data_IF_624305962125
#
_entry.id   IF_624305962125
#
_cell.length_a   1.000
_cell.length_b   1.000
_cell.length_c   1.000
_cell.angle_alpha   90.00
_cell.angle_beta   90.00
_cell.angle_gamma   90.00
#
_symmetry.space_group_name_H-M   'P 1'
#
loop_
_entity.id
_entity.type
_entity.pdbx_description
1 polymer ?
#
# COMPACT_ATOMS: atom_id res chain seq x y z
N UNK A 1 21.61 -28.84 94.81
CA UNK A 1 22.96 -28.24 94.17
C UNK A 1 24.00 -28.78 93.87
N UNK A 2 24.39 -28.40 92.91
CA UNK A 2 23.79 -27.28 91.82
C UNK A 2 23.56 -27.95 90.58
N UNK A 3 22.84 -27.65 89.31
CA UNK A 3 23.18 -25.77 88.18
C UNK A 3 24.16 -26.45 87.37
N UNK A 4 23.95 -25.91 86.53
CA UNK A 4 23.88 -25.67 85.04
C UNK A 4 23.99 -26.62 83.68
N UNK A 5 22.74 -26.06 82.89
CA UNK A 5 22.73 -25.27 82.01
C UNK A 5 22.87 -25.57 80.74
N UNK A 6 22.22 -26.21 79.49
CA UNK A 6 23.01 -26.15 78.30
C UNK A 6 21.16 -25.63 77.97
N UNK A 7 21.19 -24.39 76.98
CA UNK A 7 20.33 -24.26 75.58
C UNK A 7 20.25 -24.66 74.90
N UNK A 8 19.53 -24.86 74.07
CA UNK A 8 19.41 -24.78 72.87
C UNK A 8 18.34 -24.87 72.09
N UNK A 9 18.07 -23.10 71.41
CA UNK A 9 16.06 -23.13 70.61
C UNK A 9 16.28 -23.80 69.20
N UNK A 10 15.07 -23.34 68.92
CA UNK A 10 14.53 -23.88 68.08
C UNK A 10 14.60 -24.19 66.26
N UNK A 11 14.52 -25.09 65.60
CA UNK A 11 14.47 -25.07 63.95
C UNK A 11 13.57 -23.99 63.48
N UNK A 12 14.89 -23.41 62.67
CA UNK A 12 14.49 -22.27 61.91
C UNK A 12 14.07 -22.96 60.55
N UNK A 13 12.65 -22.07 60.48
CA UNK A 13 11.76 -22.48 59.16
C UNK A 13 12.57 -21.64 57.68
N UNK A 14 13.32 -22.49 56.76
CA UNK A 14 13.56 -21.64 55.31
C UNK A 14 12.48 -21.22 54.64
N UNK A 15 11.34 -20.01 54.21
CA UNK A 15 11.48 -19.73 53.34
C UNK A 15 12.03 -19.79 51.83
N UNK A 16 10.63 -20.68 51.46
CA UNK A 16 10.30 -20.54 49.98
C UNK A 16 9.84 -18.87 49.70
N UNK A 17 10.53 -17.98 49.01
CA UNK A 17 9.51 -17.43 48.55
C UNK A 17 8.51 -17.63 47.78
N UNK A 18 7.14 -17.14 47.91
CA UNK A 18 5.76 -17.22 47.12
C UNK A 18 5.93 -16.83 45.65
N UNK A 19 6.16 -17.25 44.60
CA UNK A 19 6.17 -16.81 43.23
C UNK A 19 4.98 -16.58 42.73
N UNK A 20 4.65 -14.71 43.06
CA UNK A 20 3.69 -14.54 42.81
C UNK A 20 2.64 -14.60 41.06
N UNK A 21 2.03 -15.10 40.82
CA UNK A 21 1.63 -15.42 39.66
C UNK A 21 1.27 -13.97 39.19
N UNK A 22 1.59 -13.87 37.36
CA UNK A 22 1.23 -12.83 36.64
C UNK A 22 0.28 -12.42 36.57
N UNK A 23 -0.58 -11.31 37.00
CA UNK A 23 -2.09 -10.72 36.91
C UNK A 23 -2.46 -10.47 35.09
N UNK A 24 -3.32 -10.97 34.57
CA UNK A 24 -3.75 -11.22 33.50
C UNK A 24 -4.23 -9.99 32.47
N UNK A 25 -3.62 -8.98 33.05
CA UNK A 25 -3.78 -7.30 32.60
C UNK A 25 -2.77 -6.65 32.38
N UNK A 26 -2.07 -7.43 31.70
CA UNK A 26 -0.74 -6.31 30.92
C UNK A 26 -0.54 -6.32 29.64
N UNK A 27 -1.16 -7.33 28.71
CA UNK A 27 -0.55 -7.60 27.74
C UNK A 27 -1.97 -7.05 26.61
N UNK A 28 -2.07 -5.76 26.73
CA UNK A 28 -3.08 -5.62 25.54
C UNK A 28 -3.34 -4.03 25.51
N UNK A 29 -2.02 -3.21 25.40
CA UNK A 29 -1.73 -1.68 25.62
C UNK A 29 -0.56 -1.21 24.84
N UNK A 30 -0.16 -2.12 23.74
CA UNK A 30 0.84 -1.60 22.91
C UNK A 30 0.48 -1.82 21.61
N UNK A 31 -0.51 -1.45 20.82
CA UNK A 31 -1.18 -1.51 19.53
C UNK A 31 -2.11 -0.05 19.12
N UNK A 32 -1.63 0.97 19.47
CA UNK A 32 -2.14 2.47 18.54
C UNK A 32 -1.36 3.33 18.68
N UNK A 33 0.20 3.28 18.56
CA UNK A 33 0.76 4.43 18.51
C UNK A 33 0.39 4.74 17.14
N UNK A 34 -0.14 5.81 16.70
CA UNK A 34 -0.89 6.27 15.93
C UNK A 34 1.04 7.32 15.46
N UNK A 35 1.28 7.04 14.08
CA UNK A 35 2.72 7.14 13.24
C UNK A 35 2.35 8.93 13.49
N UNK A 36 3.29 9.57 13.71
CA UNK A 36 3.83 10.83 13.62
C UNK A 36 3.39 11.74 12.88
N UNK A 37 2.83 12.97 12.34
CA UNK A 37 2.49 13.45 10.96
C UNK A 37 3.83 13.56 9.98
N UNK A 38 3.71 12.64 9.05
CA UNK A 38 4.48 12.57 7.89
C UNK A 38 4.89 14.38 7.07
N UNK A 39 6.15 14.87 7.44
CA UNK A 39 6.54 16.66 7.19
C UNK A 39 6.03 16.10 5.82
N UNK A 40 5.25 17.31 5.43
CA UNK A 40 5.26 17.52 3.83
C UNK A 40 6.40 18.06 3.06
N UNK A 41 6.32 17.28 1.73
CA UNK A 41 7.71 17.36 1.39
C UNK A 41 7.03 17.90 -0.03
N UNK A 42 7.83 18.14 -1.18
CA UNK A 42 7.44 18.23 -2.84
C UNK A 42 7.75 16.97 -3.73
N UNK A 43 6.13 17.08 -4.11
CA UNK A 43 6.08 15.62 -4.96
C UNK A 43 6.24 16.10 -6.37
N UNK A 44 7.78 16.58 -6.96
CA UNK A 44 7.95 17.37 -8.50
C UNK A 44 8.20 16.06 -9.38
N UNK A 45 8.48 14.90 -9.19
CA UNK A 45 9.21 14.22 -9.91
C UNK A 45 8.52 12.50 -9.63
N UNK A 46 7.74 12.72 -10.61
CA UNK A 46 6.77 11.25 -10.33
C UNK A 46 7.38 10.08 -10.33
N UNK A 47 8.17 10.27 -11.51
CA UNK A 47 8.79 8.46 -11.99
C UNK A 47 8.05 7.74 -12.66
N UNK A 48 6.35 8.28 -12.89
CA UNK A 48 5.41 6.91 -13.37
C UNK A 48 6.00 6.26 -14.49
N UNK A 49 6.33 6.61 -15.00
CA UNK A 49 6.90 5.98 -16.69
C UNK A 49 7.97 5.11 -16.60
N UNK A 50 8.86 5.62 -15.50
CA UNK A 50 10.35 4.77 -15.53
C UNK A 50 10.00 3.35 -14.30
N UNK A 51 9.27 4.12 -13.84
CA UNK A 51 8.25 2.80 -12.68
C UNK A 51 7.87 1.62 -13.12
N UNK A 52 7.32 2.04 -14.40
CA UNK A 52 6.24 0.71 -15.24
C UNK A 52 7.08 -0.14 -15.87
N UNK A 53 8.46 1.27 -16.29
CA UNK A 53 9.65 0.48 -17.61
C UNK A 53 10.32 -0.61 -16.19
N UNK A 54 11.15 -0.33 -15.38
CA UNK A 54 12.04 -0.83 -14.42
C UNK A 54 11.64 -1.40 -13.37
N UNK A 55 10.68 -1.42 -13.06
CA UNK A 55 10.05 -2.28 -11.43
C UNK A 55 10.11 -3.90 -11.81
N UNK A 56 9.67 -4.35 -13.14
CA UNK A 56 9.58 -5.27 -14.02
C UNK A 56 11.20 -6.30 -13.56
N UNK A 57 11.74 -5.32 -14.09
CA UNK A 57 13.43 -5.82 -14.42
C UNK A 57 14.35 -5.97 -12.52
N UNK A 58 13.44 -5.26 -11.81
CA UNK A 58 13.94 -5.95 -10.15
C UNK A 58 14.58 -7.02 -10.06
N UNK A 59 13.79 -8.16 -10.59
CA UNK A 59 13.90 -9.47 -9.77
C UNK A 59 15.51 -10.15 -10.58
N UNK A 60 15.78 -9.78 -11.89
CA UNK A 60 16.96 -9.69 -12.42
C UNK A 60 18.42 -9.74 -11.89
N UNK A 61 17.66 -9.29 -10.60
CA UNK A 61 19.19 -8.49 -9.45
C UNK A 61 18.92 -9.33 -8.09
N UNK A 62 20.50 -9.27 -8.01
CA UNK A 62 20.64 -10.33 -6.77
C UNK A 62 20.61 -9.33 -5.67
N UNK A 63 20.85 -8.12 -5.59
CA UNK A 63 20.64 -7.21 -4.82
C UNK A 63 20.03 -5.85 -4.74
N UNK A 64 20.03 -4.78 -4.03
CA UNK A 64 19.07 -3.38 -4.38
C UNK A 64 20.33 -2.42 -5.10
N UNK A 65 21.72 -2.61 -4.38
CA UNK A 65 22.75 -1.70 -5.03
C UNK A 65 22.78 -2.19 -6.35
N UNK A 66 22.66 -3.55 -6.87
CA UNK A 66 22.92 -4.17 -8.45
C UNK A 66 21.99 -3.09 -9.38
N UNK A 67 20.46 -3.65 -8.77
CA UNK A 67 19.40 -2.69 -9.44
C UNK A 67 19.46 -1.26 -9.39
N UNK A 68 19.87 -0.28 -8.32
CA UNK A 68 20.57 0.69 -8.28
C UNK A 68 21.24 1.21 -9.08
N UNK A 69 22.44 0.48 -9.82
CA UNK A 69 23.69 1.08 -10.45
C UNK A 69 23.04 0.14 -11.98
N UNK A 70 22.20 -0.28 -12.37
CA UNK A 70 20.91 -0.44 -13.30
C UNK A 70 20.26 0.84 -13.51
N UNK A 71 19.40 1.14 -12.56
CA UNK A 71 18.60 2.54 -12.94
C UNK A 71 19.85 3.69 -13.01
N UNK A 72 20.77 3.70 -12.42
CA UNK A 72 21.64 4.97 -12.66
C UNK A 72 22.36 5.09 -13.78
N UNK A 73 22.51 3.77 -14.66
CA UNK A 73 23.74 3.21 -15.79
C UNK A 73 22.36 3.81 -17.36
N UNK A 74 20.72 3.56 -16.47
CA UNK A 74 19.56 2.77 -17.80
C UNK A 74 18.51 4.44 -17.58
N UNK A 75 18.27 4.73 -16.75
CA UNK A 75 17.00 5.58 -17.02
C UNK A 75 17.24 7.00 -18.30
N UNK A 76 16.30 7.42 -18.55
CA UNK A 76 16.35 8.61 -20.03
C UNK A 76 16.32 9.57 -19.73
N UNK A 77 18.01 10.06 -18.54
CA UNK A 77 17.83 11.72 -18.72
C UNK A 77 19.67 11.73 -19.28
N UNK A 78 20.12 12.34 -19.48
CA UNK A 78 21.13 13.04 -20.03
C UNK A 78 22.82 12.71 -19.22
N UNK A 79 21.97 14.18 -18.04
CA UNK A 79 23.24 13.60 -16.81
C UNK A 79 22.98 12.61 -15.89
N UNK A 80 24.49 12.08 -15.56
CA UNK A 80 24.68 10.84 -14.79
C UNK A 80 24.07 10.86 -13.13
N UNK A 81 24.44 12.80 -12.84
CA UNK A 81 24.11 12.88 -11.61
C UNK A 81 22.45 12.87 -11.67
N UNK A 82 21.74 13.14 -12.28
CA UNK A 82 20.00 13.33 -12.74
C UNK A 82 19.70 11.80 -12.61
N UNK A 83 19.99 10.78 -13.37
CA UNK A 83 19.99 9.60 -13.05
C UNK A 83 20.51 9.19 -11.76
N UNK A 84 21.47 8.90 -11.22
CA UNK A 84 21.29 8.36 -9.89
C UNK A 84 20.46 9.37 -9.14
N UNK A 85 20.00 10.23 -8.97
CA UNK A 85 19.09 11.36 -8.24
C UNK A 85 18.22 10.54 -8.38
N UNK A 86 17.70 10.09 -9.32
CA UNK A 86 16.32 9.87 -9.81
C UNK A 86 15.93 8.54 -9.54
N UNK A 87 17.26 7.48 -9.86
CA UNK A 87 17.23 6.08 -9.15
C UNK A 87 17.18 5.65 -7.88
N UNK A 88 17.68 6.72 -6.66
CA UNK A 88 17.72 6.98 -5.45
C UNK A 88 15.98 7.19 -5.50
N UNK A 89 15.30 8.22 -5.74
CA UNK A 89 13.58 8.31 -5.56
C UNK A 89 12.81 7.31 -5.51
N UNK A 90 13.24 6.95 -6.92
CA UNK A 90 12.74 5.38 -7.61
C UNK A 90 13.01 4.46 -6.42
N UNK A 91 13.57 4.03 -5.69
CA UNK A 91 14.12 3.45 -4.81
C UNK A 91 13.55 3.48 -3.35
N UNK A 92 13.85 4.76 -2.83
CA UNK A 92 12.67 5.25 -1.60
C UNK A 92 11.75 5.20 -1.83
N UNK A 93 10.82 5.25 -2.70
CA UNK A 93 9.47 5.28 -3.20
C UNK A 93 8.89 3.76 -3.02
N UNK A 94 9.69 2.81 -3.66
CA UNK A 94 9.04 1.43 -3.95
C UNK A 94 9.78 -0.05 -2.76
N UNK A 95 11.18 0.63 -1.99
CA UNK A 95 11.84 -0.33 -1.21
C UNK A 95 12.23 0.61 -0.45
N UNK A 96 11.07 1.09 0.60
CA UNK A 96 11.73 1.39 1.67
C UNK A 96 12.78 1.04 2.77
N UNK A 97 12.38 -0.34 2.97
CA UNK A 97 13.02 -1.34 3.58
C UNK A 97 14.83 -1.59 3.22
N UNK A 98 15.16 -1.48 2.22
CA UNK A 98 16.52 -1.87 1.15
C UNK A 98 16.68 -3.31 0.71
N UNK A 99 15.10 -3.73 0.77
CA UNK A 99 14.80 -5.17 0.23
C UNK A 99 14.69 -5.34 -0.85
N UNK A 100 15.14 -5.98 -2.06
CA UNK A 100 14.54 -6.11 -3.10
C UNK A 100 14.22 -7.49 -3.62
N UNK A 101 13.72 -8.47 -2.70
CA UNK A 101 12.86 -9.85 -2.39
C UNK A 101 11.98 -9.31 -1.63
N UNK A 102 10.67 -8.59 -2.57
CA UNK A 102 9.30 -8.08 -1.98
C UNK A 102 8.27 -8.63 -2.85
N UNK A 103 7.16 -8.40 -2.34
CA UNK A 103 5.84 -8.97 -2.68
C UNK A 103 5.57 -8.02 -4.41
N UNK A 104 6.11 -6.82 -3.96
CA UNK A 104 6.17 -5.87 -5.17
C UNK A 104 7.59 -6.56 -6.30
N UNK A 105 8.52 -7.16 -6.06
CA UNK A 105 9.04 -7.52 -7.45
C UNK A 105 8.71 -8.67 -7.75
N UNK A 106 8.17 -9.70 -6.88
CA UNK A 106 7.85 -10.98 -7.71
C UNK A 106 6.26 -10.63 -8.12
N UNK A 107 5.73 -9.95 -7.90
CA UNK A 107 4.65 -9.25 -8.21
C UNK A 107 4.79 -8.34 -10.19
N UNK A 108 5.08 -7.03 -10.08
CA UNK A 108 5.82 -6.79 -11.17
C UNK A 108 6.49 -7.76 -12.20
N UNK A 109 6.84 -8.88 -11.89
CA UNK A 109 7.78 -9.59 -13.02
C UNK A 109 6.61 -10.91 -14.03
N UNK A 110 5.69 -10.76 -13.38
CA UNK A 110 4.15 -11.83 -13.47
C UNK A 110 3.12 -11.22 -13.89
N UNK A 111 3.17 -9.53 -14.31
CA UNK A 111 2.21 -8.90 -14.63
C UNK A 111 2.03 -9.09 -16.46
N UNK A 112 1.43 -9.62 -17.02
CA UNK A 112 0.93 -9.69 -18.33
C UNK A 112 0.72 -8.49 -19.12
N UNK A 113 0.59 -7.17 -18.74
CA UNK A 113 0.48 -5.90 -19.05
C UNK A 113 0.55 -5.24 -18.02
N UNK A 114 1.34 -3.77 -18.80
CA UNK A 114 1.66 -2.64 -17.48
C UNK A 114 0.64 -2.23 -16.96
N UNK A 115 -0.55 -2.63 -17.60
CA UNK A 115 -2.15 -2.44 -16.81
C UNK A 115 -2.37 -3.32 -15.97
N UNK A 116 -1.65 -3.82 -15.07
CA UNK A 116 -1.84 -4.89 -14.18
C UNK A 116 -0.72 -4.20 -12.46
N UNK A 117 0.51 -3.51 -13.39
CA UNK A 117 1.15 -3.24 -12.57
C UNK A 117 0.81 -1.67 -11.85
N UNK A 118 0.28 -0.57 -12.98
CA UNK A 118 -0.27 0.12 -12.63
C UNK A 118 -0.82 0.74 -11.08
N UNK A 119 -1.74 -0.28 -10.66
CA UNK A 119 -2.21 0.12 -9.58
C UNK A 119 -1.46 0.00 -8.03
N UNK A 120 -0.55 -1.20 -8.72
CA UNK A 120 0.88 -1.06 -7.28
C UNK A 120 1.56 0.16 -7.37
N UNK A 121 2.07 0.55 -8.39
CA UNK A 121 2.46 1.93 -9.17
C UNK A 121 1.90 2.89 -8.56
N UNK A 122 0.96 3.40 -8.33
CA UNK A 122 -0.36 4.35 -8.13
C UNK A 122 -0.41 4.05 -6.50
N UNK A 123 -0.10 3.13 -5.63
CA UNK A 123 -0.23 2.51 -4.51
C UNK A 123 0.82 2.82 -3.66
N UNK A 124 1.84 2.68 -4.15
CA UNK A 124 3.20 2.94 -3.69
C UNK A 124 3.46 4.50 -3.62
N UNK A 125 3.24 4.86 -4.93
CA UNK A 125 3.78 6.37 -4.44
C UNK A 125 3.01 7.02 -3.68
N UNK A 126 1.45 6.82 -3.40
CA UNK A 126 0.97 7.92 -3.17
C UNK A 126 1.35 7.53 -1.19
N UNK A 127 1.67 6.38 -1.17
CA UNK A 127 1.95 5.63 0.21
C UNK A 127 3.25 6.45 0.88
N UNK A 128 4.34 6.51 -0.30
CA UNK A 128 5.55 7.20 -0.29
C UNK A 128 5.42 8.70 -0.47
N UNK A 129 4.65 9.58 -0.75
CA UNK A 129 4.69 10.90 -1.13
C UNK A 129 3.19 11.36 -0.37
N UNK A 130 3.57 11.94 0.98
CA UNK A 130 2.37 12.68 1.28
C UNK A 130 1.55 13.80 0.72
N UNK A 131 2.20 14.67 0.01
CA UNK A 131 1.80 15.17 -0.63
C UNK A 131 0.25 15.03 -1.71
N UNK A 132 0.95 13.93 -2.17
CA UNK A 132 0.71 13.12 -3.21
C UNK A 132 -1.10 12.59 -2.61
N UNK A 133 -0.90 11.70 -1.66
CA UNK A 133 -2.14 10.82 -0.81
C UNK A 133 -2.70 12.31 -0.49
N UNK A 134 -2.55 13.38 0.35
CA UNK A 134 -3.59 14.68 0.51
C UNK A 134 -4.40 15.00 -0.87
N UNK A 135 -3.49 14.84 -1.97
CA UNK A 135 -4.42 15.71 -2.87
C UNK A 135 -5.65 14.44 -3.18
N UNK A 136 -5.27 13.04 -3.28
CA UNK A 136 -6.00 11.81 -3.15
C UNK A 136 -6.92 12.01 -2.33
N UNK A 137 -6.86 12.32 -1.29
CA UNK A 137 -7.77 11.69 -0.04
C UNK A 137 -8.79 13.19 0.56
N UNK A 138 -8.53 14.30 0.11
CA UNK A 138 -8.46 15.87 0.59
C UNK A 138 -9.15 16.45 -0.40
N UNK A 139 -9.04 16.17 -2.33
CA UNK A 139 -9.37 16.73 -3.22
C UNK A 139 -9.88 15.90 -4.13
N UNK A 140 -9.26 15.04 -4.75
CA UNK A 140 -9.91 14.25 -5.55
C UNK A 140 -11.17 13.19 -5.31
N UNK A 141 -11.12 12.52 -4.14
CA UNK A 141 -11.98 11.90 -3.48
C UNK A 141 -13.45 12.48 -3.42
N UNK A 142 -13.08 13.39 -2.61
CA UNK A 142 -14.49 14.73 -2.45
C UNK A 142 -14.94 15.00 -4.09
N UNK A 143 -13.97 15.49 -4.77
CA UNK A 143 -14.36 15.81 -6.29
C UNK A 143 -15.13 14.78 -7.18
N UNK A 144 -15.19 13.22 -6.55
CA UNK A 144 -15.47 11.85 -7.40
C UNK A 144 -16.82 12.20 -7.76
N UNK A 145 -18.05 12.92 -7.21
CA UNK A 145 -19.16 12.70 -7.63
C UNK A 145 -19.15 14.14 -8.61
N UNK A 146 -18.47 14.80 -8.78
CA UNK A 146 -17.85 15.88 -10.05
C UNK A 146 -17.34 15.50 -11.31
N UNK A 147 -16.36 14.43 -10.67
CA UNK A 147 -16.02 13.85 -11.82
C UNK A 147 -14.36 14.74 -12.54
N UNK A 148 -14.03 16.05 -12.17
CA UNK A 148 -13.20 16.76 -12.86
C UNK A 148 -12.44 17.86 -11.24
N UNK A 149 -11.35 18.13 -11.71
CA UNK A 149 -10.88 19.36 -10.75
C UNK A 149 -9.87 20.36 -11.64
N UNK A 150 -9.86 21.44 -11.81
CA UNK A 150 -8.97 22.28 -12.55
C UNK A 150 -7.97 22.28 -12.03
N UNK A 151 -6.86 22.54 -12.94
CA UNK A 151 -5.32 22.58 -12.06
C UNK A 151 -5.42 23.92 -11.06
N UNK A 152 -6.26 25.12 -11.28
CA UNK A 152 -6.01 25.79 -10.17
C UNK A 152 -6.56 25.51 -8.78
N UNK A 153 -7.90 24.30 -8.80
CA UNK A 153 -8.00 23.71 -7.31
C UNK A 153 -7.16 23.12 -6.83
N UNK A 154 -6.00 22.41 -7.81
CA UNK A 154 -5.04 21.49 -7.54
C UNK A 154 -3.85 22.67 -7.08
N UNK A 155 -3.40 23.55 -7.71
CA UNK A 155 -2.50 24.88 -7.56
C UNK A 155 -3.11 25.06 -6.13
N UNK A 156 -4.12 25.88 -6.17
CA UNK A 156 -4.38 26.33 -4.23
C UNK A 156 -3.92 25.19 -3.50
N UNK A 157 -4.97 24.08 -3.48
CA UNK A 157 -4.22 22.85 -2.49
C UNK A 157 -2.97 22.82 -2.29
N UNK A 158 -2.21 22.57 -3.25
CA UNK A 158 -0.81 22.52 -2.99
C UNK A 158 -0.19 23.42 -1.80
N UNK A 159 -0.31 24.66 -2.33
CA UNK A 159 0.15 26.32 -1.81
C UNK A 159 -0.39 26.16 -0.40
N UNK A 160 -1.40 25.62 -0.18
CA UNK A 160 -1.82 25.52 1.50
C UNK A 160 -1.38 25.06 1.88
N UNK A 161 -0.43 24.12 1.54
CA UNK A 161 0.88 23.37 2.35
C UNK A 161 2.15 23.56 2.43
N UNK A 162 2.19 24.51 1.30
CA UNK A 162 3.46 24.51 0.60
C UNK A 162 3.68 25.83 -0.08
N UNK A 163 3.36 27.36 1.24
CA UNK A 163 3.02 28.55 0.52
C UNK A 163 4.47 29.37 -0.12
N UNK A 164 5.71 28.59 0.48
CA UNK A 164 6.80 29.30 0.37
C UNK A 164 7.32 28.32 -1.90
N UNK A 165 6.22 27.72 -1.93
CA UNK A 165 7.13 27.37 -3.29
C UNK A 165 6.75 28.12 -4.28
N UNK A 166 8.42 28.46 -5.03
CA UNK A 166 8.68 29.00 -6.48
C UNK A 166 7.47 28.42 -6.93
N UNK A 167 7.45 29.62 -8.14
CA UNK A 167 6.76 28.92 -9.73
C UNK A 167 7.13 28.17 -10.44
N UNK A 168 8.34 27.37 -10.71
CA UNK A 168 8.85 26.83 -11.06
C UNK A 168 8.93 25.37 -10.36
N UNK A 169 8.92 25.32 -9.06
CA UNK A 169 8.58 24.13 -8.48
C UNK A 169 7.63 24.07 -8.67
N UNK A 170 6.05 24.50 -8.37
CA UNK A 170 5.12 24.60 -8.23
C UNK A 170 4.67 23.76 -9.76
N UNK A 171 5.25 24.51 -10.73
CA UNK A 171 4.96 23.63 -12.14
C UNK A 171 5.02 22.52 -12.04
N UNK A 172 5.71 22.02 -11.81
CA UNK A 172 6.86 20.39 -11.29
C UNK A 172 5.58 20.31 -11.01
N UNK A 173 5.31 20.63 -9.65
CA UNK A 173 4.56 20.12 -8.78
C UNK A 173 2.89 19.30 -9.53
N UNK A 174 2.54 19.91 -9.83
CA UNK A 174 1.65 19.83 -10.79
C UNK A 174 1.57 19.30 -11.87
N UNK A 175 2.40 18.93 -12.45
CA UNK A 175 2.64 18.19 -13.27
C UNK A 175 3.25 16.68 -13.17
N UNK A 176 3.63 16.37 -11.94
CA UNK A 176 4.46 15.22 -11.67
C UNK A 176 2.50 14.90 -10.87
N UNK A 177 1.45 15.29 -10.30
CA UNK A 177 -0.02 14.90 -9.66
C UNK A 177 -0.55 14.80 -11.41
N UNK A 178 -0.72 15.50 -12.42
CA UNK A 178 -1.54 15.49 -13.46
C UNK A 178 -0.44 13.56 -13.84
N UNK A 179 0.32 13.61 -14.04
CA UNK A 179 1.04 12.73 -14.83
C UNK A 179 0.64 11.72 -13.77
N UNK A 180 0.79 11.46 -12.84
CA UNK A 180 0.47 10.04 -11.76
C UNK A 180 -1.07 9.42 -12.10
N UNK A 181 -1.75 10.64 -11.72
CA UNK A 181 -3.15 9.93 -12.39
C UNK A 181 -3.04 9.57 -13.91
N UNK A 182 -2.72 10.04 -14.93
CA UNK A 182 -2.87 9.96 -16.20
C UNK A 182 -1.75 8.68 -16.86
N UNK A 183 -0.83 8.69 -16.34
CA UNK A 183 -0.09 7.26 -16.95
C UNK A 183 -0.39 5.94 -16.10
N UNK A 184 -0.75 6.42 -14.67
CA UNK A 184 -1.33 5.31 -13.57
C UNK A 184 -2.73 4.89 -13.89
N UNK A 185 -3.42 5.61 -14.65
CA UNK A 185 -4.80 5.14 -15.27
C UNK A 185 -5.81 5.43 -14.48
N UNK A 186 -5.71 6.51 -13.26
CA UNK A 186 -6.60 6.86 -12.22
C UNK A 186 -8.04 7.68 -12.75
N UNK A 187 -6.77 8.78 -13.95
CA UNK A 187 -7.46 9.80 -14.24
C UNK A 187 -7.00 10.12 -16.01
N UNK A 188 -7.90 10.93 -16.32
CA UNK A 188 -7.11 11.99 -17.70
C UNK A 188 -7.06 13.44 -17.76
N UNK A 189 -6.20 13.77 -18.26
CA UNK A 189 -5.55 15.45 -17.97
C UNK A 189 -6.37 15.79 -19.89
N UNK A 190 -7.35 16.64 -19.39
CA UNK A 190 -7.92 17.07 -20.73
C UNK A 190 -7.74 18.72 -20.48
N UNK A 191 -7.14 19.47 -21.04
CA UNK A 191 -5.83 20.49 -21.07
C UNK A 191 -6.06 21.04 -19.51
N UNK A 192 -6.24 21.73 -19.05
CA UNK A 192 -6.04 22.20 -17.41
C UNK A 192 -7.40 21.42 -16.74
N UNK A 193 -7.77 20.57 -16.56
CA UNK A 193 -8.60 19.54 -16.15
C UNK A 193 -8.31 18.26 -16.00
N UNK A 194 -7.89 17.84 -14.89
CA UNK A 194 -8.32 16.28 -14.36
C UNK A 194 -9.50 15.92 -14.36
N UNK A 195 -9.71 15.08 -15.12
CA UNK A 195 -11.15 14.09 -14.81
C UNK A 195 -11.25 12.38 -14.57
N UNK A 196 -11.73 11.93 -13.45
CA UNK A 196 -11.96 10.98 -13.41
C UNK A 196 -13.20 10.60 -12.88
N UNK A 197 -13.16 9.17 -12.85
CA UNK A 197 -14.58 8.77 -12.17
C UNK A 197 -14.43 7.67 -11.35
N UNK A 198 -15.75 6.53 -11.03
CA UNK A 198 -15.37 5.29 -10.06
C UNK A 198 -15.09 4.68 -11.58
N UNK A 199 -14.13 3.31 -11.55
CA UNK A 199 -13.79 3.02 -12.61
C UNK A 199 -13.53 1.27 -12.08
N UNK A 200 -13.62 -0.01 -13.12
CA UNK A 200 -12.48 -0.93 -12.65
C UNK A 200 -11.27 -1.06 -12.87
N UNK A 201 -10.63 -1.57 -11.80
CA UNK A 201 -9.53 -1.92 -12.37
C UNK A 201 -8.78 -3.36 -13.27
N UNK A 202 -7.96 -4.11 -12.68
CA UNK A 202 -7.70 -5.40 -13.23
C UNK A 202 -7.88 -6.20 -12.06
N UNK A 203 -7.92 -7.28 -11.98
CA UNK A 203 -7.97 -8.74 -10.99
C UNK A 203 -6.47 -8.47 -10.69
N UNK A 204 -5.45 -8.82 -10.77
CA UNK A 204 -4.13 -8.31 -10.60
C UNK A 204 -3.51 -6.94 -9.95
N UNK A 205 -4.20 -6.18 -9.99
CA UNK A 205 -3.78 -5.03 -9.55
C UNK A 205 -4.75 -5.05 -8.53
N UNK A 206 -5.51 -5.23 -8.54
CA UNK A 206 -6.82 -5.35 -7.43
C UNK A 206 -6.27 -6.76 -6.04
N UNK A 207 -6.17 -7.85 -6.43
CA UNK A 207 -5.60 -9.06 -5.31
C UNK A 207 -4.03 -7.99 -4.75
N UNK A 208 -2.70 -7.39 -5.72
CA UNK A 208 -1.49 -6.55 -5.19
C UNK A 208 -2.12 -5.98 -3.97
N UNK A 209 -2.95 -4.95 -4.20
CA UNK A 209 -2.97 -3.84 -3.77
C UNK A 209 -4.41 -4.13 -2.32
N UNK A 210 -5.61 -4.93 -2.21
CA UNK A 210 -6.26 -5.48 -1.18
C UNK A 210 -5.06 -6.21 -0.57
N UNK A 211 -4.08 -7.13 -0.36
CA UNK A 211 -3.08 -7.65 -0.11
C UNK A 211 -1.94 -6.85 0.64
N UNK A 212 -1.51 -5.62 0.38
CA UNK A 212 -1.04 -4.53 0.80
C UNK A 212 -1.89 -3.95 1.61
N UNK A 213 -3.16 -3.68 1.62
CA UNK A 213 -3.78 -2.87 2.61
C UNK A 213 -4.13 -3.04 3.79
N UNK A 214 -4.43 -4.92 3.41
CA UNK A 214 -4.92 -5.83 4.76
C UNK A 214 -3.54 -6.89 4.67
N UNK A 215 -2.75 -6.28 5.27
CA UNK A 215 -1.39 -7.29 5.18
C UNK A 215 -1.17 -8.32 5.77
N UNK A 216 -2.65 -8.95 6.79
CA UNK A 216 -2.49 -10.14 7.92
C UNK A 216 -3.95 -10.99 7.24
N UNK A 217 -3.33 -12.57 7.32
CA UNK A 217 -4.55 -13.25 7.09
C UNK A 217 -5.75 -12.91 8.36
N UNK A 218 -6.85 -12.49 8.25
CA UNK A 218 -8.24 -11.76 8.89
C UNK A 218 -9.34 -11.95 8.37
N UNK A 219 -10.52 -11.66 9.01
CA UNK A 219 -11.86 -11.44 8.71
C UNK A 219 -11.67 -9.60 8.57
N UNK A 220 -12.41 -9.56 7.04
CA UNK A 220 -12.47 -7.79 7.04
C UNK A 220 -13.98 -7.67 6.65
N UNK A 221 -14.23 -6.43 6.79
CA UNK A 221 -15.79 -6.02 6.39
C UNK A 221 -15.45 -5.18 5.38
N UNK A 222 -16.58 -5.36 4.73
CA UNK A 222 -17.26 -4.03 3.41
C UNK A 222 -16.58 -2.84 3.36
N UNK A 223 -17.50 -2.50 5.13
CA UNK A 223 -17.33 -1.36 5.84
C UNK A 223 -15.98 -0.91 5.19
N UNK A 224 -14.74 -1.55 5.96
CA UNK A 224 -13.54 -1.52 5.77
C UNK A 224 -12.85 -1.34 4.25
N UNK A 225 -13.39 -2.25 3.95
CA UNK A 225 -13.14 -2.01 2.08
C UNK A 225 -13.78 -0.71 1.68
N UNK A 226 -14.82 -0.57 1.69
CA UNK A 226 -15.59 0.65 1.08
C UNK A 226 -14.72 1.56 2.03
N UNK A 227 -14.43 2.06 3.00
CA UNK A 227 -13.42 2.96 3.63
C UNK A 227 -11.79 3.52 2.92
N UNK A 228 -11.34 2.49 2.77
CA UNK A 228 -9.93 1.83 2.94
C UNK A 228 -9.22 3.00 1.96
N UNK A 229 -8.08 3.13 1.73
CA UNK A 229 -7.29 3.73 1.34
C UNK A 229 -7.19 3.29 -0.28
N UNK A 230 -7.19 2.11 -0.70
CA UNK A 230 -7.14 1.30 -2.28
C UNK A 230 -8.33 1.92 -2.77
N UNK A 231 -9.73 2.32 -2.15
CA UNK A 231 -10.50 2.66 -2.93
C UNK A 231 -10.84 4.04 -3.42
N UNK A 232 -10.35 5.37 -2.14
CA UNK A 232 -10.50 6.34 -2.27
C UNK A 232 -8.82 6.94 -3.38
N UNK A 233 -8.25 5.95 -2.93
CA UNK A 233 -6.68 6.48 -3.91
C UNK A 233 -7.18 5.95 -5.52
N UNK A 234 -7.36 4.95 -5.70
CA UNK A 234 -7.70 4.24 -7.33
C UNK A 234 -9.22 4.28 -7.83
N UNK A 235 -9.90 5.12 -7.13
CA UNK A 235 -11.13 5.21 -7.35
C UNK A 235 -12.17 4.20 -7.83
N UNK A 236 -11.93 2.97 -7.50
CA UNK A 236 -12.60 1.76 -7.98
C UNK A 236 -13.75 1.71 -7.59
N UNK A 237 -14.49 1.32 -8.82
CA UNK A 237 -16.28 0.73 -8.69
C UNK A 237 -16.35 -0.16 -7.67
N UNK A 238 -17.53 0.34 -6.70
CA UNK A 238 -17.84 -0.16 -5.25
C UNK A 238 -18.22 -1.74 -5.85
N UNK A 239 -19.20 -1.77 -6.90
CA UNK A 239 -19.60 -3.07 -7.11
C UNK A 239 -18.82 -3.87 -8.26
N UNK A 240 -18.07 -3.53 -8.62
CA UNK A 240 -16.74 -3.90 -9.38
C UNK A 240 -16.01 -4.90 -8.21
N UNK A 241 -15.31 -4.03 -7.13
CA UNK A 241 -14.61 -4.51 -6.13
C UNK A 241 -15.53 -5.67 -5.60
N UNK A 242 -16.56 -5.61 -5.80
CA UNK A 242 -17.76 -6.90 -4.41
C UNK A 242 -17.63 -8.01 -5.78
N UNK A 243 -17.30 -7.92 -7.26
CA UNK A 243 -17.72 -8.50 -8.04
C UNK A 243 -16.05 -9.37 -8.03
N UNK A 244 -14.96 -8.28 -8.02
CA UNK A 244 -13.58 -9.11 -7.49
C UNK A 244 -13.51 -10.04 -6.47
N UNK A 245 -13.88 -9.62 -5.92
CA UNK A 245 -14.06 -10.59 -4.10
C UNK A 245 -13.96 -11.77 -4.30
N UNK A 246 -15.61 -11.67 -5.22
CA UNK A 246 -16.16 -13.22 -5.22
C UNK A 246 -15.06 -14.11 -6.13
N UNK A 247 -14.73 -13.13 -7.64
CA UNK A 247 -13.50 -13.82 -8.52
C UNK A 247 -12.60 -14.32 -7.77
N UNK A 248 -12.35 -14.00 -6.42
CA UNK A 248 -11.06 -13.93 -5.83
C UNK A 248 -11.00 -15.35 -4.81
N UNK A 249 -12.23 -15.37 -4.58
CA UNK A 249 -13.08 -16.53 -3.84
C UNK A 249 -12.85 -17.79 -4.53
N UNK A 250 -13.43 -17.89 -5.80
CA UNK A 250 -13.54 -19.02 -6.74
C UNK A 250 -11.95 -19.01 -7.07
N UNK A 251 -10.78 -18.29 -7.17
CA UNK A 251 -9.90 -18.92 -7.11
C UNK A 251 -8.86 -19.05 -5.87
N UNK A 252 -9.89 -18.95 -5.09
CA UNK A 252 -9.17 -20.09 -3.50
C UNK A 252 -8.32 -19.23 -3.25
N UNK A 253 -7.86 -17.85 -3.14
CA UNK A 253 -7.34 -16.60 -2.73
C UNK A 253 -8.20 -16.09 -1.34
N UNK A 254 -9.37 -15.64 -1.35
CA UNK A 254 -10.35 -15.78 -0.96
C UNK A 254 -11.32 -16.42 -0.01
N UNK A 255 -11.19 -17.01 1.41
CA UNK A 255 -11.58 -18.41 1.86
C UNK A 255 -13.05 -18.43 1.71
N UNK A 256 -13.58 -16.95 2.39
CA UNK A 256 -14.77 -16.87 2.50
C UNK A 256 -15.03 -15.40 2.00
N UNK A 257 -16.30 -15.10 1.19
CA UNK A 257 -17.11 -14.02 1.13
C UNK A 257 -18.41 -14.10 1.95
N UNK A 258 -19.31 -13.64 2.96
CA UNK A 258 -20.26 -13.58 3.88
C UNK A 258 -21.15 -12.16 3.41
N UNK A 259 -22.09 -12.70 3.13
CA UNK A 259 -23.52 -11.60 3.26
C UNK A 259 -24.26 -12.14 3.81
N UNK A 260 -24.60 -11.67 5.01
CA UNK A 260 -25.49 -12.47 5.93
C UNK A 260 -26.01 -11.67 6.96
N UNK A 261 -27.75 -11.30 6.80
CA UNK A 261 -28.47 -10.18 7.71
C UNK A 261 -27.46 -8.53 7.24
N UNK A 262 -27.03 -8.26 8.12
CA UNK A 262 -26.63 -6.78 8.20
C UNK A 262 -24.89 -7.10 7.69
N UNK A 263 -24.16 -8.20 8.06
CA UNK A 263 -23.08 -8.19 8.04
C UNK A 263 -22.42 -8.75 6.77
N UNK A 264 -21.67 -8.16 5.99
CA UNK A 264 -20.67 -8.01 4.85
C UNK A 264 -19.17 -8.11 5.17
N UNK A 265 -18.70 -9.63 4.92
CA UNK A 265 -17.28 -9.46 5.52
C UNK A 265 -16.59 -10.21 4.29
N UNK A 266 -15.23 -10.46 4.38
CA UNK A 266 -14.22 -10.82 3.30
C UNK A 266 -13.53 -11.95 4.35
N UNK A 267 -12.58 -13.01 4.19
CA UNK A 267 -11.93 -13.34 4.76
C UNK A 267 -10.33 -13.43 3.63
N UNK A 268 -8.94 -12.86 4.19
CA UNK A 268 -7.84 -13.28 3.67
C UNK A 268 -7.50 -14.53 4.62
N UNK A 269 -7.17 -15.73 3.89
CA UNK A 269 -6.31 -16.88 4.82
C UNK A 269 -4.51 -16.62 4.27
N UNK A 270 -4.28 -15.66 3.55
CA UNK A 270 -2.66 -15.52 3.08
C UNK A 270 -2.01 -14.43 3.62
N UNK A 271 -0.99 -14.27 4.33
CA UNK A 271 0.01 -13.06 3.35
C UNK A 271 -0.16 -12.96 2.09
N UNK A 272 0.14 -11.86 1.86
CA UNK A 272 0.09 -10.72 0.33
C UNK A 272 1.54 -11.74 -0.33
N UNK A 273 2.37 -12.00 -0.16
CA UNK A 273 3.51 -13.14 -0.54
C UNK A 273 3.26 -14.55 -1.06
N UNK A 274 2.63 -15.26 -0.06
CA UNK A 274 1.47 -16.60 -0.41
C UNK A 274 0.43 -16.24 -1.21
N UNK A 275 -0.62 -14.95 -1.25
CA UNK A 275 -1.50 -14.94 -2.00
C UNK A 275 -1.42 -14.75 -3.41
N UNK A 276 -0.08 -13.54 -3.85
CA UNK A 276 0.19 -14.03 -5.32
C UNK A 276 1.18 -15.10 -5.66
N UNK A 277 1.85 -16.44 -4.78
CA UNK A 277 2.20 -17.14 -5.54
C UNK A 277 0.98 -17.97 -6.07
N UNK A 278 -0.22 -18.02 -4.98
CA UNK A 278 -0.62 -18.76 -5.12
C UNK A 278 -1.81 -18.58 -6.49
N UNK A 279 -2.09 -17.39 -6.24
CA UNK A 279 -2.57 -16.77 -7.58
C UNK A 279 -2.03 -16.80 -9.59
N UNK A 280 -0.89 -16.62 -8.92
CA UNK A 280 0.66 -16.42 -10.25
C UNK A 280 -0.08 -18.26 -10.34
N UNK A 281 0.15 -18.94 -9.86
CA UNK A 281 0.83 -20.65 -9.77
C UNK A 281 -0.52 -21.25 -9.88
N UNK A 282 -1.91 -21.01 -10.04
CA UNK A 282 -3.26 -21.15 -10.35
C UNK A 282 -3.61 -21.78 -11.89
N UNK A 283 -3.32 -23.06 -12.32
CA UNK A 283 -3.55 -23.08 -13.41
C UNK A 283 -4.68 -22.65 -14.09
N UNK A 284 -6.05 -22.65 -13.04
CA UNK A 284 -7.90 -22.10 -13.69
C UNK A 284 -7.53 -20.71 -14.03
N UNK A 285 -6.47 -19.90 -13.64
CA UNK A 285 -6.33 -18.46 -13.77
C UNK A 285 -6.75 -17.96 -15.31
N UNK A 286 -6.78 -18.54 -16.32
CA UNK A 286 -6.65 -18.16 -17.37
C UNK A 286 -8.35 -18.82 -18.19
N UNK A 287 -8.96 -20.01 -17.34
CA UNK A 287 -9.92 -20.53 -16.91
C UNK A 287 -11.22 -20.18 -16.90
N UNK A 288 -11.04 -19.53 -15.58
CA UNK A 288 -12.12 -19.02 -14.61
C UNK A 288 -12.83 -17.88 -15.40
N UNK A 289 -14.10 -17.92 -16.05
CA UNK A 289 -14.74 -16.75 -16.79
C UNK A 289 -14.83 -15.93 -15.35
N UNK A 290 -14.11 -14.68 -15.72
CA UNK A 290 -14.40 -13.12 -14.70
C UNK A 290 -16.13 -13.13 -15.15
N UNK A 291 -16.32 -12.96 -13.86
CA UNK A 291 -17.81 -12.35 -13.55
C UNK A 291 -17.50 -10.62 -14.56
N UNK A 292 -17.29 -10.29 -15.46
CA UNK A 292 -16.95 -8.69 -16.40
C UNK A 292 -18.16 -8.49 -17.09
N UNK A 293 -19.23 -8.96 -16.68
CA UNK A 293 -20.38 -8.13 -16.72
C UNK A 293 -21.56 -7.92 -16.03
N UNK A 294 -22.48 -6.66 -15.48
CA UNK A 294 -23.12 -6.53 -14.90
C UNK A 294 -24.52 -6.85 -15.94
N UNK A 295 -25.47 -8.23 -15.19
CA UNK A 295 -26.19 -8.04 -15.75
C UNK A 295 -27.49 -7.52 -14.27
N UNK A 296 -27.97 -6.63 -14.20
CA UNK A 296 -29.16 -6.41 -12.86
C UNK A 296 -30.11 -7.40 -13.36
#
# INVERSE_FOLDING_TARGET
MPDQDERALPLQAALFPAEAAPSPDQDLAEADAEPAPATIRTFADDESVNSLVFLPQAARFATLEAFKAHLSERLPYNSASTRRRRANYMLARFYPDDKLNTPLTFFATRCASPEDLKPAVFYHLLTAEPLAARVAEELVWPALPVGRLGREDIREFVLRFLPDLSAASLKKVLHAIFNAYTILGVGAEDRDVLRFQAHPGTLEGLLYVLTTEFAGPGMYTFEALEASTLRRWLLWDRDWLCRQLANLADLGIISKVSEIDTVRQFTLPFDQMTALRRHFGNPRRGTVALREGGEA
#
